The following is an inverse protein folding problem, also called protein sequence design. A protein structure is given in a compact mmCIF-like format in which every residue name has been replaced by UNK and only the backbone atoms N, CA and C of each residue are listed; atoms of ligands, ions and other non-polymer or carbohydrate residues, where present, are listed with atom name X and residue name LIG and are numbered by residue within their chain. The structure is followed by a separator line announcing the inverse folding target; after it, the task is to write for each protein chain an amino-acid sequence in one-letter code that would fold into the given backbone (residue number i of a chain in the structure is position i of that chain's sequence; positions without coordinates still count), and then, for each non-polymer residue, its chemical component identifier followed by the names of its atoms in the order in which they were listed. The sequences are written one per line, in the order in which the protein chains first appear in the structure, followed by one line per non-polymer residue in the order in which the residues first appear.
data_IF_026074612981
#
_entry.id   IF_026074612981
#
_cell.length_a   1.000
_cell.length_b   1.000
_cell.length_c   1.000
_cell.angle_alpha   90.00
_cell.angle_beta   90.00
_cell.angle_gamma   90.00
#
_symmetry.space_group_name_H-M   'P 1'
#
loop_
_entity.id
_entity.type
_entity.pdbx_description
1 polymer ?
#
# COMPACT_ATOMS: atom_id res chain seq x y z
N UNK A 1 14.10 -64.91 3.88
CA UNK A 1 14.65 -65.84 5.42
C UNK A 1 14.58 -64.51 5.80
N UNK A 2 13.90 -64.16 6.92
CA UNK A 2 14.54 -63.36 8.18
C UNK A 2 14.65 -61.58 7.76
N UNK A 3 13.55 -60.57 8.43
CA UNK A 3 13.73 -59.87 9.36
C UNK A 3 14.68 -58.55 8.93
N UNK A 4 14.10 -57.11 9.33
CA UNK A 4 13.65 -56.69 10.25
C UNK A 4 13.89 -55.35 10.45
N UNK A 5 13.03 -54.74 10.16
CA UNK A 5 12.79 -52.92 11.05
C UNK A 5 14.12 -52.14 10.43
N UNK A 6 13.65 -50.44 10.38
CA UNK A 6 12.38 -50.01 10.60
C UNK A 6 12.64 -47.95 10.14
N UNK A 7 11.07 -47.47 10.25
CA UNK A 7 11.38 -45.73 10.76
C UNK A 7 10.81 -45.10 9.40
N UNK A 8 10.01 -44.98 10.03
CA UNK A 8 9.34 -43.42 9.58
C UNK A 8 8.21 -42.94 8.20
N UNK A 9 7.21 -42.96 8.48
CA UNK A 9 5.66 -41.99 8.28
C UNK A 9 4.81 -42.22 8.90
N UNK A 10 4.62 -40.94 9.71
CA UNK A 10 3.17 -40.87 10.16
C UNK A 10 1.97 -41.02 9.17
N UNK A 11 0.84 -41.39 8.86
CA UNK A 11 -0.12 -41.42 8.75
C UNK A 11 -0.83 -40.06 9.14
N UNK A 12 -1.23 -39.21 8.58
CA UNK A 12 -2.20 -37.68 8.85
C UNK A 12 -3.95 -38.27 9.84
N UNK A 13 -3.84 -37.47 10.87
CA UNK A 13 -5.06 -37.28 11.60
C UNK A 13 -5.86 -37.35 10.22
N UNK A 14 -7.16 -38.53 9.78
CA UNK A 14 -8.18 -38.66 9.22
C UNK A 14 -9.05 -37.67 10.11
N UNK A 15 -9.25 -36.66 9.23
CA UNK A 15 -10.76 -36.30 9.54
C UNK A 15 -11.62 -36.76 9.28
N UNK A 16 -13.14 -37.26 10.00
CA UNK A 16 -13.96 -38.09 10.16
C UNK A 16 -14.93 -36.76 9.65
N UNK A 17 -15.46 -37.19 7.74
CA UNK A 17 -15.92 -36.12 7.45
C UNK A 17 -17.47 -36.00 8.29
N UNK A 18 -18.08 -34.57 8.80
CA UNK A 18 -19.13 -34.32 9.40
C UNK A 18 -20.06 -34.68 9.08
N UNK A 19 -20.77 -35.81 9.48
CA UNK A 19 -22.12 -36.48 9.25
C UNK A 19 -22.84 -35.26 9.35
N UNK A 20 -23.56 -35.09 8.20
CA UNK A 20 -24.96 -34.32 8.58
C UNK A 20 -26.30 -34.45 9.40
N UNK A 21 -26.96 -34.16 10.18
CA UNK A 21 -28.02 -34.16 10.82
C UNK A 21 -28.92 -35.11 10.35
N UNK A 22 -29.11 -35.41 9.03
CA UNK A 22 -30.17 -36.41 8.60
C UNK A 22 -29.25 -38.08 8.75
N UNK A 23 -28.27 -37.66 8.40
CA UNK A 23 -27.35 -38.95 8.31
C UNK A 23 -27.33 -39.77 9.32
N UNK A 24 -27.03 -38.95 10.36
CA UNK A 24 -26.88 -39.23 12.01
C UNK A 24 -28.52 -39.56 12.33
N UNK A 25 -29.53 -39.19 11.79
CA UNK A 25 -30.73 -39.78 11.94
C UNK A 25 -31.05 -41.28 11.23
N UNK A 26 -30.41 -41.08 10.25
CA UNK A 26 -30.51 -42.33 9.41
C UNK A 26 -29.84 -43.65 10.25
N UNK A 27 -29.15 -43.12 10.65
CA UNK A 27 -27.98 -44.10 11.33
C UNK A 27 -29.14 -44.50 12.42
N UNK A 28 -29.50 -44.00 13.19
CA UNK A 28 -29.89 -43.95 14.37
C UNK A 28 -31.29 -44.86 14.48
N UNK A 29 -31.93 -44.64 13.85
CA UNK A 29 -33.19 -45.33 12.54
C UNK A 29 -33.07 -46.20 12.07
N UNK A 30 -31.75 -46.58 11.55
CA UNK A 30 -30.79 -48.38 11.36
C UNK A 30 -30.96 -48.78 12.33
N UNK A 31 -30.03 -48.74 13.24
CA UNK A 31 -29.18 -49.23 14.30
C UNK A 31 -30.76 -49.64 15.64
N UNK A 32 -31.45 -49.02 15.53
CA UNK A 32 -33.30 -49.00 15.88
C UNK A 32 -33.89 -50.06 15.33
N UNK A 33 -33.94 -49.87 14.14
CA UNK A 33 -34.88 -51.37 13.14
C UNK A 33 -33.88 -52.38 13.22
N UNK A 34 -32.97 -52.61 13.04
CA UNK A 34 -32.18 -53.82 12.96
C UNK A 34 -32.31 -54.17 14.23
N UNK A 35 -32.19 -53.61 15.55
CA UNK A 35 -32.17 -54.32 17.21
C UNK A 35 -33.76 -54.62 17.64
N UNK A 36 -35.22 -53.69 16.87
CA UNK A 36 -36.34 -53.87 16.87
C UNK A 36 -36.44 -55.66 16.00
N UNK A 37 -35.54 -55.53 14.78
CA UNK A 37 -36.31 -57.01 14.10
C UNK A 37 -35.49 -57.91 14.63
N UNK A 38 -34.20 -58.12 15.05
CA UNK A 38 -33.53 -59.10 16.03
C UNK A 38 -34.30 -59.43 17.09
N UNK A 39 -34.83 -58.42 18.12
CA UNK A 39 -35.84 -58.82 18.90
C UNK A 39 -37.09 -59.56 18.64
N UNK A 40 -37.68 -58.97 17.90
CA UNK A 40 -39.17 -59.84 17.72
C UNK A 40 -39.05 -60.70 17.06
N UNK A 41 -38.11 -61.32 16.16
CA UNK A 41 -37.96 -62.57 15.89
C UNK A 41 -37.49 -63.43 16.84
N UNK A 42 -37.73 -62.92 18.11
CA UNK A 42 -37.07 -64.26 19.15
C UNK A 42 -38.49 -64.46 20.55
N UNK A 43 -39.01 -63.59 20.73
CA UNK A 43 -40.03 -63.70 21.50
C UNK A 43 -41.62 -63.39 20.85
N UNK A 44 -42.54 -64.35 20.64
CA UNK A 44 -43.60 -64.51 20.32
C UNK A 44 -44.78 -64.08 21.45
N UNK A 45 -44.90 -64.79 22.33
CA UNK A 45 -45.39 -64.58 23.68
C UNK A 45 -45.26 -64.02 24.90
N UNK A 46 -46.08 -63.18 25.11
CA UNK A 46 -46.19 -62.23 26.50
C UNK A 46 -44.89 -61.36 26.61
N UNK A 47 -45.25 -60.00 26.43
CA UNK A 47 -44.08 -58.91 26.50
C UNK A 47 -44.74 -57.47 26.12
N UNK A 48 -46.27 -57.10 26.12
CA UNK A 48 -46.53 -55.68 26.16
C UNK A 48 -45.98 -54.84 27.06
N UNK A 49 -46.23 -55.08 28.43
CA UNK A 49 -45.80 -54.11 29.63
C UNK A 49 -43.56 -54.17 29.28
N UNK A 50 -42.96 -54.88 28.77
CA UNK A 50 -41.72 -55.09 28.88
C UNK A 50 -41.27 -54.11 27.42
N UNK A 51 -42.63 -54.44 26.87
CA UNK A 51 -42.14 -53.13 25.65
C UNK A 51 -42.12 -51.65 25.66
N UNK A 52 -42.97 -51.73 26.42
CA UNK A 52 -43.38 -50.31 26.78
C UNK A 52 -41.73 -49.63 27.97
N UNK A 53 -41.56 -50.44 29.03
CA UNK A 53 -40.67 -50.08 29.85
C UNK A 53 -39.12 -50.33 29.09
N UNK A 54 -38.47 -50.84 27.96
CA UNK A 54 -37.80 -50.72 27.01
C UNK A 54 -37.75 -49.22 26.13
N UNK A 55 -39.24 -48.93 25.53
CA UNK A 55 -38.95 -48.21 24.91
C UNK A 55 -38.70 -46.38 26.14
N UNK A 56 -39.35 -46.63 26.73
CA UNK A 56 -39.11 -45.40 27.82
C UNK A 56 -37.25 -45.09 27.91
N UNK A 57 -36.88 -46.24 28.54
CA UNK A 57 -35.43 -46.42 28.55
C UNK A 57 -34.51 -45.79 27.30
N UNK A 58 -34.82 -46.52 26.61
CA UNK A 58 -34.22 -46.14 24.74
C UNK A 58 -34.45 -44.26 24.66
N UNK A 59 -35.94 -44.17 24.67
CA UNK A 59 -36.41 -42.49 25.25
C UNK A 59 -35.56 -41.64 25.71
N UNK A 60 -35.31 -42.56 26.99
CA UNK A 60 -34.50 -41.21 27.99
C UNK A 60 -32.97 -41.39 27.59
N UNK A 61 -32.35 -42.27 27.03
CA UNK A 61 -30.96 -42.78 26.58
C UNK A 61 -30.99 -41.85 25.19
N UNK A 62 -31.42 -41.58 24.68
CA UNK A 62 -31.71 -40.86 23.59
C UNK A 62 -32.25 -39.42 23.68
N UNK A 63 -32.83 -39.10 24.45
CA UNK A 63 -32.83 -37.80 24.94
C UNK A 63 -31.30 -37.28 25.81
N UNK A 64 -30.58 -37.94 26.83
CA UNK A 64 -29.31 -37.76 27.27
C UNK A 64 -28.24 -37.62 26.64
N UNK A 65 -28.53 -38.55 25.09
CA UNK A 65 -27.11 -38.18 24.06
C UNK A 65 -27.45 -36.96 23.43
N UNK A 66 -28.81 -36.56 23.03
CA UNK A 66 -28.92 -35.60 22.39
C UNK A 66 -28.74 -34.23 23.52
N UNK A 67 -28.96 -34.15 24.60
CA UNK A 67 -28.56 -33.38 25.88
C UNK A 67 -27.01 -33.21 25.67
N UNK A 68 -26.64 -34.37 26.05
CA UNK A 68 -25.05 -34.14 25.55
C UNK A 68 -23.98 -33.79 25.06
N UNK A 69 -24.55 -34.18 23.65
CA UNK A 69 -24.07 -33.86 21.93
C UNK A 69 -24.83 -32.34 21.83
N UNK A 70 -25.75 -31.89 22.27
CA UNK A 70 -25.92 -29.82 22.38
C UNK A 70 -25.24 -29.27 23.31
N UNK A 71 -25.05 -29.59 24.50
CA UNK A 71 -23.60 -28.76 25.34
C UNK A 71 -22.64 -28.91 24.78
N UNK A 72 -21.86 -30.16 24.18
CA UNK A 72 -20.84 -30.27 23.36
C UNK A 72 -20.57 -29.34 22.11
N UNK A 73 -21.97 -28.94 21.38
CA UNK A 73 -21.62 -27.81 20.24
C UNK A 73 -22.38 -26.36 20.90
N UNK A 74 -22.75 -26.46 21.98
CA UNK A 74 -22.84 -24.89 22.70
C UNK A 74 -21.60 -24.44 23.02
N UNK A 75 -20.69 -25.86 23.77
CA UNK A 75 -19.61 -25.29 24.29
C UNK A 75 -18.22 -25.19 23.25
N UNK A 76 -18.31 -25.58 21.86
CA UNK A 76 -17.50 -25.27 21.12
C UNK A 76 -17.74 -24.15 20.02
N UNK A 77 -19.10 -23.59 20.06
CA UNK A 77 -19.64 -22.33 20.25
C UNK A 77 -18.95 -21.26 20.99
N UNK A 78 -19.05 -21.61 22.04
CA UNK A 78 -18.66 -20.34 23.17
C UNK A 78 -17.27 -20.21 23.06
N UNK A 79 -16.50 -21.16 23.04
CA UNK A 79 -15.28 -21.24 22.70
C UNK A 79 -14.64 -20.27 22.02
N UNK A 80 -14.94 -20.60 20.60
CA UNK A 80 -15.01 -19.70 19.38
C UNK A 80 -15.36 -18.45 19.28
N UNK A 81 -16.56 -17.92 20.30
CA UNK A 81 -17.25 -16.75 20.48
C UNK A 81 -16.45 -16.01 21.66
N UNK A 82 -15.33 -16.41 22.80
CA UNK A 82 -14.88 -16.16 23.42
C UNK A 82 -13.14 -16.15 22.66
N UNK A 83 -12.65 -16.68 21.60
CA UNK A 83 -11.52 -16.35 20.94
C UNK A 83 -11.61 -15.22 20.51
N UNK A 84 -12.65 -15.18 19.45
CA UNK A 84 -13.35 -14.08 18.46
C UNK A 84 -13.44 -12.16 19.74
N UNK A 85 -13.75 -13.04 20.91
CA UNK A 85 -13.90 -11.68 21.37
C UNK A 85 -12.55 -11.18 22.17
N UNK A 86 -11.83 -12.24 22.29
CA UNK A 86 -10.30 -11.96 22.72
C UNK A 86 -9.34 -11.42 21.70
N UNK A 87 -9.90 -11.69 20.41
CA UNK A 87 -8.88 -11.38 19.37
C UNK A 87 -10.04 -9.86 18.93
N UNK A 88 -10.73 -9.66 18.90
CA UNK A 88 -11.42 -8.50 18.72
C UNK A 88 -10.46 -7.31 19.97
N UNK A 89 -10.26 -7.93 21.33
CA UNK A 89 -10.11 -7.22 21.96
C UNK A 89 -8.79 -6.56 21.86
N UNK A 90 -8.00 -7.95 21.44
CA UNK A 90 -6.57 -7.75 21.16
C UNK A 90 -6.07 -6.84 20.24
N UNK A 91 -6.64 -7.07 19.23
CA UNK A 91 -6.87 -6.23 17.84
C UNK A 91 -7.14 -4.28 17.85
N UNK A 92 -7.96 -4.48 18.49
CA UNK A 92 -8.88 -3.37 19.12
C UNK A 92 -7.58 -2.32 19.66
N UNK A 93 -7.13 -2.71 20.95
CA UNK A 93 -6.14 -2.46 21.86
C UNK A 93 -4.83 -2.02 21.02
N UNK A 94 -4.44 -3.06 20.08
CA UNK A 94 -3.30 -2.93 19.26
C UNK A 94 -3.48 -1.54 17.94
N UNK A 95 -4.54 -1.26 17.53
CA UNK A 95 -4.98 -0.50 16.41
C UNK A 95 -5.61 0.68 17.28
N UNK A 96 -6.66 0.67 18.11
CA UNK A 96 -6.82 2.14 18.80
C UNK A 96 -5.93 2.38 19.89
N UNK A 97 -5.06 2.33 20.42
CA UNK A 97 -4.34 2.77 21.14
C UNK A 97 -2.90 3.53 21.05
N UNK A 98 -2.72 2.97 19.95
CA UNK A 98 -1.78 4.14 18.50
C UNK A 98 -2.09 5.17 17.76
N UNK A 99 -3.31 4.95 17.39
CA UNK A 99 -3.97 5.65 16.34
C UNK A 99 -5.34 6.79 17.00
N UNK A 100 -5.52 6.88 18.35
CA UNK A 100 -6.68 7.77 18.83
C UNK A 100 -6.19 8.89 19.60
N UNK A 101 -4.41 9.36 19.23
CA UNK A 101 -3.83 10.25 19.61
C UNK A 101 -4.72 11.72 18.98
N UNK A 102 -5.37 12.31 19.61
CA UNK A 102 -5.33 13.78 19.12
C UNK A 102 -4.50 14.46 18.36
N UNK A 103 -3.27 14.39 18.98
CA UNK A 103 -1.53 14.59 19.37
C UNK A 103 -1.08 14.56 17.39
N UNK A 104 -1.77 12.93 17.12
CA UNK A 104 -0.73 13.05 15.97
C UNK A 104 -2.26 13.48 14.89
N UNK A 105 -3.12 13.34 14.79
CA UNK A 105 -3.72 14.26 14.03
C UNK A 105 -3.19 16.05 14.24
N UNK A 106 -2.96 16.65 15.50
CA UNK A 106 -2.59 17.70 15.14
C UNK A 106 -0.92 18.26 14.80
N UNK A 107 -0.14 17.15 15.13
CA UNK A 107 1.16 16.71 14.77
C UNK A 107 0.78 16.98 13.04
N UNK A 108 0.59 15.79 11.90
CA UNK A 108 0.11 16.10 10.70
C UNK A 108 -0.41 17.65 10.22
N UNK A 109 -1.56 18.24 10.96
CA UNK A 109 -1.87 19.32 11.19
C UNK A 109 -0.85 20.44 10.81
N UNK A 110 0.14 20.24 11.66
CA UNK A 110 1.01 21.58 12.00
C UNK A 110 1.91 21.26 10.56
N UNK A 111 2.59 20.37 10.40
CA UNK A 111 3.52 20.39 9.20
C UNK A 111 2.42 20.76 8.36
N UNK A 112 1.46 20.20 7.95
CA UNK A 112 0.77 20.65 6.33
C UNK A 112 0.38 22.52 6.76
N UNK A 113 -0.14 23.16 8.05
CA UNK A 113 -0.23 24.51 7.99
C UNK A 113 1.73 25.33 8.23
N UNK A 114 2.59 24.27 8.45
CA UNK A 114 3.90 25.09 7.93
C UNK A 114 4.34 24.95 6.71
N UNK A 115 4.00 24.01 6.04
CA UNK A 115 4.32 23.71 4.60
C UNK A 115 2.95 24.80 3.42
N UNK A 116 1.81 25.01 3.88
CA UNK A 116 1.18 25.62 3.14
C UNK A 116 0.85 27.31 4.00
N UNK A 117 1.61 27.89 4.68
CA UNK A 117 1.68 28.89 4.90
C UNK A 117 1.55 29.94 4.09
N UNK A 118 0.16 30.90 4.05
CA UNK A 118 0.49 31.89 3.54
C UNK A 118 1.31 32.99 3.15
N UNK A 119 2.21 32.50 2.43
CA UNK A 119 3.55 32.82 1.61
C UNK A 119 3.12 33.49 -0.36
N UNK A 120 4.10 34.31 -0.83
CA UNK A 120 3.85 34.81 -1.87
C UNK A 120 3.50 33.60 -3.03
N UNK A 121 4.15 32.67 -2.70
CA UNK A 121 3.83 31.44 -3.74
C UNK A 121 3.55 29.99 -2.83
N UNK A 122 1.67 29.67 -2.85
CA UNK A 122 1.97 28.42 -2.14
C UNK A 122 2.18 27.19 -2.52
N UNK A 123 2.34 26.32 -2.28
CA UNK A 123 2.64 24.87 -2.97
C UNK A 123 1.07 24.24 -4.03
N UNK A 124 0.41 24.64 -3.40
CA UNK A 124 -0.92 24.35 -4.96
C UNK A 124 -1.04 25.25 -5.78
N UNK A 125 -0.56 26.45 -5.70
CA UNK A 125 -0.22 27.07 -6.73
C UNK A 125 0.97 26.97 -7.75
N UNK A 126 1.89 25.83 -7.37
CA UNK A 126 2.74 26.01 -8.76
C UNK A 126 2.25 25.46 -9.65
N UNK A 127 2.32 26.10 -11.04
CA UNK A 127 2.06 25.21 -12.50
C UNK A 127 3.29 25.53 -13.16
N UNK A 128 4.56 25.97 -13.01
CA UNK A 128 5.53 25.94 -14.29
C UNK A 128 6.75 25.70 -13.41
N UNK A 129 7.82 24.97 -14.17
CA UNK A 129 9.00 24.93 -13.90
C UNK A 129 9.50 25.96 -12.45
N UNK A 130 9.23 27.34 -13.56
CA UNK A 130 9.51 28.10 -13.05
C UNK A 130 9.58 28.54 -11.54
N UNK A 131 8.17 28.40 -11.39
CA UNK A 131 7.22 28.46 -9.82
C UNK A 131 7.51 27.19 -9.13
N UNK A 132 7.75 26.03 -9.40
CA UNK A 132 8.91 25.22 -8.58
C UNK A 132 9.69 25.52 -7.80
N UNK A 133 10.95 25.81 -8.98
CA UNK A 133 11.97 26.43 -8.07
C UNK A 133 11.74 27.79 -7.51
N UNK A 134 11.10 28.80 -7.44
CA UNK A 134 10.75 29.79 -6.94
C UNK A 134 10.10 29.64 -5.60
N UNK A 135 8.88 28.43 -5.47
CA UNK A 135 8.28 28.12 -4.28
C UNK A 135 10.11 27.45 -3.08
N UNK A 136 10.41 26.65 -4.20
CA UNK A 136 12.05 26.23 -3.62
C UNK A 136 12.76 26.83 -2.68
N UNK A 137 13.06 27.76 -3.49
CA UNK A 137 14.25 28.90 -2.56
C UNK A 137 13.83 29.68 -1.68
N UNK A 138 12.28 30.13 -1.63
CA UNK A 138 11.60 30.76 -0.64
C UNK A 138 10.72 30.05 0.35
N UNK A 139 9.52 29.72 0.07
CA UNK A 139 8.84 29.23 1.41
C UNK A 139 9.72 27.80 1.42
N UNK A 140 9.53 26.90 0.90
CA UNK A 140 9.85 26.02 1.52
C UNK A 140 11.40 25.57 1.95
N UNK A 141 12.63 25.79 1.57
CA UNK A 141 13.94 26.67 2.16
C UNK A 141 13.46 27.26 3.79
N UNK A 142 12.60 28.22 3.75
CA UNK A 142 11.79 28.86 4.77
C UNK A 142 11.52 28.25 6.10
N UNK A 143 9.95 27.30 5.63
CA UNK A 143 9.36 26.07 6.16
C UNK A 143 10.78 25.27 6.79
N UNK A 144 11.18 24.33 5.79
CA UNK A 144 12.37 23.29 6.31
C UNK A 144 13.68 24.14 7.09
N UNK A 145 14.64 24.88 6.93
CA UNK A 145 15.30 25.66 7.30
C UNK A 145 15.33 26.64 8.34
N UNK A 146 14.61 27.72 8.29
CA UNK A 146 14.84 28.97 8.92
C UNK A 146 13.33 28.89 10.30
N UNK A 147 12.02 28.24 9.63
CA UNK A 147 11.17 28.15 10.83
C UNK A 147 11.06 27.07 10.58
N UNK A 148 11.79 26.11 10.76
CA UNK A 148 10.64 24.50 11.12
C UNK A 148 9.60 24.18 11.85
N UNK A 149 8.97 23.40 11.47
CA UNK A 149 7.39 22.86 12.40
C UNK A 149 7.91 23.06 14.27
N UNK A 150 7.24 23.43 14.91
CA UNK A 150 7.69 23.09 15.86
C UNK A 150 7.30 22.11 16.75
N UNK A 151 8.27 21.50 17.58
CA UNK A 151 9.05 19.82 18.00
C UNK A 151 9.06 18.99 16.85
N UNK A 152 9.37 19.11 15.93
CA UNK A 152 9.78 18.31 14.61
C UNK A 152 11.45 18.52 14.21
N UNK A 153 12.39 17.80 14.41
CA UNK A 153 13.30 17.96 14.09
C UNK A 153 13.82 17.21 12.70
N UNK A 154 14.15 17.95 11.74
CA UNK A 154 14.85 16.98 10.17
C UNK A 154 16.04 16.40 10.44
N UNK A 155 15.27 14.44 10.11
CA UNK A 155 16.64 14.22 10.32
C UNK A 155 17.15 13.43 8.96
N UNK A 156 18.29 13.71 8.56
CA UNK A 156 19.27 13.80 7.35
C UNK A 156 18.19 14.93 6.65
N UNK A 157 19.25 14.97 5.38
CA UNK A 157 19.07 15.61 3.94
C UNK A 157 17.63 15.65 3.16
N UNK A 158 17.21 17.11 2.68
CA UNK A 158 16.20 16.81 1.74
C UNK A 158 16.12 15.97 0.42
N UNK A 159 15.57 15.22 0.23
CA UNK A 159 15.84 14.52 -1.29
C UNK A 159 14.68 15.28 -2.02
N UNK A 160 15.81 15.36 -3.28
CA UNK A 160 15.10 16.04 -4.47
C UNK A 160 15.08 14.36 -5.89
N UNK A 161 13.99 13.94 -6.06
CA UNK A 161 14.33 12.90 -7.05
C UNK A 161 13.00 13.12 -8.27
N UNK A 162 13.76 12.76 -9.16
CA UNK A 162 12.37 13.00 -10.41
C UNK A 162 12.33 11.94 -11.23
N UNK A 163 10.98 11.41 -12.15
CA UNK A 163 10.85 10.43 -13.02
C UNK A 163 10.72 11.03 -14.22
N UNK A 164 11.44 10.77 -14.68
CA UNK A 164 11.42 11.31 -16.84
C UNK A 164 11.12 10.29 -17.62
N UNK A 165 10.77 10.77 -18.89
CA UNK A 165 9.77 9.46 -19.94
C UNK A 165 11.09 9.76 -21.69
N UNK A 166 11.41 8.89 -22.01
CA UNK A 166 11.54 8.71 -23.42
C UNK A 166 11.19 10.03 -24.34
N UNK A 167 12.31 10.63 -25.44
CA UNK A 167 11.36 11.31 -26.51
C UNK A 167 11.05 9.75 -27.60
N UNK A 168 9.79 10.13 -28.23
CA UNK A 168 9.65 9.34 -29.43
C UNK A 168 9.04 10.58 -30.47
N UNK A 169 9.25 10.10 -31.76
CA UNK A 169 8.87 10.88 -32.90
C UNK A 169 7.00 10.64 -33.21
N UNK A 170 6.15 11.89 -32.79
CA UNK A 170 4.58 11.92 -32.64
C UNK A 170 4.50 12.56 -34.09
N UNK A 171 5.01 13.05 -35.08
CA UNK A 171 4.51 13.59 -36.42
C UNK A 171 3.31 12.95 -37.23
N UNK A 172 3.37 12.23 -37.00
CA UNK A 172 2.29 11.35 -37.81
C UNK A 172 0.74 11.47 -36.90
N UNK A 173 0.98 11.86 -35.45
CA UNK A 173 0.24 12.24 -35.04
C UNK A 173 -0.24 13.46 -34.99
N UNK A 174 0.66 14.46 -34.39
CA UNK A 174 0.45 15.71 -34.72
C UNK A 174 -0.04 16.63 -35.64
N UNK A 175 -0.29 15.68 -36.99
CA UNK A 175 -0.16 15.97 -38.46
C UNK A 175 -1.97 16.33 -38.98
N UNK A 176 -2.70 15.47 -37.73
CA UNK A 176 -3.94 15.51 -37.55
C UNK A 176 -4.43 16.46 -37.26
N UNK A 177 -3.87 17.31 -36.35
CA UNK A 177 -4.15 18.45 -35.61
C UNK A 177 -3.81 19.93 -36.26
N UNK A 178 -2.57 19.73 -36.85
CA UNK A 178 -1.88 20.75 -37.41
C UNK A 178 -1.51 20.87 -38.77
N UNK A 179 -2.49 20.35 -39.91
CA UNK A 179 -2.32 19.58 -41.19
C UNK A 179 -1.73 20.86 -42.02
N UNK A 180 -2.02 22.70 -41.22
CA UNK A 180 -0.75 23.66 -42.22
C UNK A 180 -0.01 23.92 -42.13
N UNK A 181 0.49 23.47 -40.91
CA UNK A 181 1.88 23.68 -40.22
C UNK A 181 2.97 23.28 -40.69
N UNK A 182 2.32 21.74 -40.86
CA UNK A 182 3.08 20.52 -41.83
C UNK A 182 3.59 20.23 -42.88
N UNK A 183 2.80 21.19 -43.36
CA UNK A 183 2.50 21.57 -45.14
C UNK A 183 3.95 22.05 -45.71
N UNK A 184 4.49 23.36 -44.99
CA UNK A 184 5.75 23.73 -45.13
C UNK A 184 7.00 23.10 -44.79
N UNK A 185 7.46 22.74 -46.56
CA UNK A 185 8.98 22.44 -46.75
C UNK A 185 9.97 22.35 -45.79
N UNK A 186 9.88 21.64 -44.29
CA UNK A 186 10.61 21.89 -43.20
C UNK A 186 10.85 20.64 -42.37
N UNK A 187 10.70 19.59 -43.17
CA UNK A 187 11.06 18.60 -42.85
C UNK A 187 11.33 18.38 -41.28
N UNK A 188 9.90 19.08 -40.48
CA UNK A 188 10.11 19.59 -38.88
C UNK A 188 9.19 18.15 -38.51
N UNK A 189 10.19 17.05 -37.57
CA UNK A 189 9.81 16.68 -36.70
C UNK A 189 8.91 16.71 -35.02
N UNK A 190 8.09 16.52 -35.00
CA UNK A 190 7.26 17.21 -34.02
C UNK A 190 7.63 15.85 -32.82
N UNK A 191 7.96 16.09 -31.40
CA UNK A 191 8.31 14.56 -30.52
C UNK A 191 7.57 15.26 -29.65
N UNK A 192 6.88 13.68 -29.12
CA UNK A 192 6.27 13.45 -27.61
C UNK A 192 7.15 12.79 -26.69
N UNK A 193 6.57 12.86 -25.25
CA UNK A 193 7.17 12.59 -24.35
C UNK A 193 6.33 11.54 -23.94
N UNK A 194 6.75 10.66 -23.18
CA UNK A 194 6.23 9.29 -22.81
C UNK A 194 5.11 8.37 -23.32
N UNK A 195 4.36 7.81 -22.79
CA UNK A 195 3.70 6.60 -23.12
C UNK A 195 2.59 7.57 -24.83
N UNK A 196 1.66 6.49 -25.11
CA UNK A 196 0.69 7.37 -25.95
C UNK A 196 0.04 8.24 -25.70
N UNK A 197 -0.85 8.60 -24.67
CA UNK A 197 -1.38 9.08 -23.84
C UNK A 197 -0.84 10.02 -23.29
N UNK A 198 0.55 10.51 -23.18
CA UNK A 198 1.56 11.02 -22.65
C UNK A 198 1.63 11.32 -21.21
N UNK A 199 1.29 9.76 -20.82
CA UNK A 199 0.93 9.22 -19.36
C UNK A 199 2.47 8.77 -19.08
N UNK A 200 3.50 9.10 -18.14
CA UNK A 200 4.54 8.01 -17.43
C UNK A 200 3.80 6.72 -17.37
N UNK A 201 4.69 5.54 -17.76
CA UNK A 201 4.99 4.34 -17.90
C UNK A 201 6.33 4.19 -17.67
N UNK A 202 6.31 2.87 -16.96
CA UNK A 202 7.38 2.24 -16.72
C UNK A 202 8.24 2.02 -17.79
N UNK A 203 7.74 1.28 -18.88
CA UNK A 203 8.20 1.30 -20.30
C UNK A 203 8.57 2.33 -20.98
N UNK A 204 7.97 3.41 -21.02
CA UNK A 204 8.75 4.82 -21.57
C UNK A 204 9.43 5.67 -20.93
N UNK A 205 10.40 5.12 -19.42
CA UNK A 205 10.84 5.59 -18.49
C UNK A 205 12.05 5.95 -19.33
N UNK A 206 12.90 7.02 -19.25
CA UNK A 206 14.00 7.20 -19.76
C UNK A 206 15.19 7.17 -18.67
N UNK A 207 15.90 6.26 -18.59
CA UNK A 207 17.05 6.21 -17.59
C UNK A 207 18.54 6.69 -17.84
N UNK A 208 18.65 7.13 -19.28
CA UNK A 208 19.79 7.68 -19.46
C UNK A 208 20.48 8.65 -18.61
N UNK A 209 21.61 9.06 -18.14
CA UNK A 209 22.19 10.14 -17.69
C UNK A 209 22.21 11.41 -18.61
N UNK A 210 21.71 12.17 -17.52
CA UNK A 210 21.55 13.78 -17.97
C UNK A 210 21.52 15.02 -17.46
N UNK A 211 21.96 16.24 -18.04
CA UNK A 211 22.04 17.20 -17.32
C UNK A 211 24.26 17.73 -17.13
N UNK A 212 23.78 18.92 -17.15
CA UNK A 212 25.47 19.69 -17.03
C UNK A 212 25.70 19.93 -18.24
N UNK A 213 26.93 20.68 -18.70
CA UNK A 213 27.92 21.12 -19.58
C UNK A 213 28.65 20.04 -20.03
N UNK A 214 28.63 18.82 -19.49
CA UNK A 214 29.16 17.65 -19.89
C UNK A 214 27.79 16.77 -20.25
N UNK A 215 27.05 16.58 -19.65
CA UNK A 215 25.80 15.45 -20.07
C UNK A 215 26.04 14.63 -19.03
N UNK A 216 26.24 14.53 -18.08
CA UNK A 216 25.74 13.43 -17.03
C UNK A 216 26.03 14.02 -15.23
N UNK A 217 25.59 14.76 -15.23
CA UNK A 217 25.46 15.52 -14.24
C UNK A 217 24.32 14.70 -13.42
N UNK A 218 23.65 13.89 -13.84
CA UNK A 218 22.49 13.68 -13.22
C UNK A 218 22.17 12.06 -13.66
N UNK A 219 22.96 10.93 -12.45
CA UNK A 219 23.01 9.49 -12.76
C UNK A 219 21.13 9.24 -12.82
N UNK A 220 21.24 8.20 -13.15
CA UNK A 220 19.82 7.29 -12.99
C UNK A 220 19.93 6.21 -11.70
N UNK A 221 20.25 7.23 -10.53
CA UNK A 221 20.62 6.54 -9.12
C UNK A 221 19.48 6.82 -8.35
N UNK A 222 19.00 6.15 -7.00
CA UNK A 222 18.22 6.25 -5.86
C UNK A 222 18.86 7.29 -4.75
N UNK A 223 18.30 6.99 -4.01
CA UNK A 223 18.79 7.48 -2.46
C UNK A 223 20.51 7.20 -2.28
N UNK A 224 21.08 7.90 -1.92
CA UNK A 224 22.94 7.96 -1.45
C UNK A 224 23.31 6.92 -2.47
N UNK A 225 23.63 7.25 -3.59
CA UNK A 225 24.18 6.11 -5.11
C UNK A 225 23.46 5.08 -5.44
N UNK A 226 22.35 4.29 -4.36
CA UNK A 226 21.94 3.16 -4.47
C UNK A 226 21.38 3.23 -6.01
N UNK A 227 20.84 2.03 -6.61
CA UNK A 227 20.47 1.25 -7.26
C UNK A 227 18.90 1.49 -7.38
N UNK A 228 18.06 2.87 -8.19
CA UNK A 228 16.66 2.98 -7.85
C UNK A 228 15.77 1.56 -8.14
N UNK A 229 15.73 0.92 -9.18
CA UNK A 229 15.21 -0.36 -9.02
C UNK A 229 15.20 -0.74 -7.69
N UNK A 230 16.07 -1.00 -7.05
CA UNK A 230 16.55 -1.75 -5.49
C UNK A 230 15.81 -0.98 -4.86
N UNK A 231 15.65 0.81 -4.95
CA UNK A 231 14.50 1.44 -3.90
C UNK A 231 12.58 1.31 -4.18
N UNK A 232 13.00 0.95 -5.17
CA UNK A 232 11.27 0.94 -5.74
C UNK A 232 10.67 -0.62 -5.50
N UNK A 233 12.16 -1.15 -4.61
CA UNK A 233 11.20 -2.90 -4.14
C UNK A 233 10.75 -2.11 -2.43
N UNK A 234 11.46 -1.21 -1.81
CA UNK A 234 10.76 -0.80 -0.70
C UNK A 234 9.58 -0.56 -0.61
N UNK A 235 9.11 -1.06 0.68
CA UNK A 235 7.87 -0.79 1.39
C UNK A 235 7.21 0.83 1.27
N UNK A 236 6.23 1.27 1.00
CA UNK A 236 5.81 2.93 0.77
C UNK A 236 6.68 3.58 -0.28
N UNK A 237 7.85 3.20 -1.37
CA UNK A 237 7.95 3.58 -2.54
C UNK A 237 7.08 4.15 -3.40
N UNK A 238 6.61 3.82 -3.63
CA UNK A 238 5.81 4.48 -4.63
C UNK A 238 4.55 5.45 -4.19
N UNK A 239 4.35 5.87 -5.17
CA UNK A 239 2.82 7.08 -4.18
C UNK A 239 1.94 6.97 -5.88
N UNK A 240 0.67 7.35 -5.55
CA UNK A 240 -0.68 7.72 -6.35
C UNK A 240 -0.44 8.61 -7.02
N UNK A 241 -0.79 8.91 -8.14
CA UNK A 241 -0.51 10.06 -9.27
C UNK A 241 -1.90 10.69 -8.50
N UNK A 242 -1.56 12.31 -8.87
CA UNK A 242 -2.72 13.24 -8.29
C UNK A 242 -3.37 13.08 -9.25
N UNK A 243 -3.32 12.56 -10.27
CA UNK A 243 -4.47 12.91 -11.57
C UNK A 243 -5.42 11.59 -11.77
N UNK A 244 -4.67 10.90 -11.37
CA UNK A 244 -5.50 9.42 -11.54
C UNK A 244 -4.95 8.32 -10.72
N UNK A 245 -6.36 8.04 -9.68
CA UNK A 245 -6.12 7.50 -8.24
C UNK A 245 -5.54 5.52 -8.72
N UNK A 246 -5.95 5.20 -9.82
CA UNK A 246 -5.68 3.88 -10.48
C UNK A 246 -4.32 3.80 -10.60
N UNK A 247 -3.42 4.88 -10.86
CA UNK A 247 -1.82 4.88 -11.21
C UNK A 247 -1.10 5.41 -9.88
N UNK A 248 0.04 4.40 -9.90
CA UNK A 248 1.34 4.84 -9.30
C UNK A 248 2.33 5.49 -9.71
N UNK A 249 3.31 6.42 -9.37
CA UNK A 249 4.41 6.39 -9.49
C UNK A 249 5.28 5.66 -8.73
N UNK A 250 6.35 4.89 -9.15
CA UNK A 250 7.64 4.65 -8.31
C UNK A 250 8.63 5.24 -7.66
N UNK A 251 9.44 4.60 -6.83
CA UNK A 251 10.27 5.50 -6.81
C UNK A 251 10.98 6.46 -7.35
N UNK A 252 11.77 7.75 -7.07
CA UNK A 252 11.95 8.75 -7.91
C UNK A 252 13.22 8.23 -8.22
N UNK A 253 13.74 8.78 -9.53
CA UNK A 253 15.37 8.63 -9.73
C UNK A 253 16.35 9.93 -9.84
N UNK A 254 17.17 9.88 -10.17
CA UNK A 254 18.01 10.73 -10.71
C UNK A 254 18.00 12.17 -9.04
N UNK A 255 18.38 11.45 -8.37
CA UNK A 255 18.44 11.65 -6.34
C UNK A 255 19.03 12.75 -6.16
N UNK A 256 18.76 14.24 -5.62
CA UNK A 256 20.18 14.81 -5.59
C UNK A 256 19.30 15.35 -3.94
N UNK A 257 20.51 15.54 -3.02
CA UNK A 257 20.27 15.64 -1.91
C UNK A 257 20.78 16.79 -1.17
N UNK A 258 19.89 17.61 -0.99
CA UNK A 258 20.23 19.02 0.17
C UNK A 258 20.90 18.92 1.51
N UNK A 259 22.12 19.53 1.61
CA UNK A 259 22.67 19.88 3.12
C UNK A 259 21.44 19.67 4.15
N UNK A 260 22.20 19.05 5.53
CA UNK A 260 21.70 18.70 6.31
C UNK A 260 20.57 19.78 7.52
N UNK A 261 21.83 21.39 7.52
CA UNK A 261 21.98 21.65 8.35
C UNK A 261 21.86 23.60 7.53
N UNK A 262 22.96 23.64 6.31
CA UNK A 262 22.69 25.00 5.46
C UNK A 262 21.89 25.55 4.54
N UNK A 263 21.36 26.52 5.00
CA UNK A 263 20.32 27.13 4.09
C UNK A 263 21.24 27.49 2.85
N UNK A 264 22.02 28.50 2.87
CA UNK A 264 22.79 28.65 2.03
C UNK A 264 23.30 27.41 0.57
N UNK A 265 23.94 26.81 1.28
CA UNK A 265 24.13 25.83 0.92
C UNK A 265 23.00 25.05 0.30
N UNK A 266 22.14 24.63 0.67
CA UNK A 266 20.69 24.15 -0.18
C UNK A 266 20.62 25.14 -1.27
N UNK A 267 20.51 26.75 -1.07
CA UNK A 267 20.12 27.17 -1.98
C UNK A 267 21.18 27.71 -2.98
N UNK A 268 22.21 27.06 -2.91
CA UNK A 268 22.98 27.12 -4.40
C UNK A 268 23.35 25.52 -4.87
N UNK A 269 22.52 24.62 -4.01
CA UNK A 269 22.78 23.51 -4.49
C UNK A 269 20.91 24.02 -5.94
N UNK A 270 19.94 24.37 -5.40
CA UNK A 270 18.82 24.69 -6.01
C UNK A 270 18.67 25.43 -6.97
N UNK A 271 20.11 26.39 -7.26
CA UNK A 271 20.13 27.25 -8.03
C UNK A 271 20.92 26.34 -9.22
N UNK A 272 22.16 25.86 -8.86
CA UNK A 272 22.61 24.49 -9.49
C UNK A 272 21.84 23.59 -10.63
N UNK A 273 20.96 22.76 -9.90
CA UNK A 273 20.06 22.49 -10.16
C UNK A 273 19.12 23.02 -11.43
N UNK A 274 18.55 24.70 -11.10
CA UNK A 274 18.10 25.50 -12.46
C UNK A 274 19.11 25.73 -13.43
N UNK A 275 20.14 25.87 -13.10
CA UNK A 275 21.28 26.18 -14.14
C UNK A 275 21.03 24.93 -15.13
N UNK A 276 21.48 24.03 -14.83
CA UNK A 276 21.99 22.67 -14.93
C UNK A 276 20.39 22.15 -15.99
N UNK A 277 19.19 22.66 -15.99
CA UNK A 277 18.12 22.04 -16.54
C UNK A 277 17.29 20.81 -16.17
N UNK A 278 17.52 20.41 -14.69
CA UNK A 278 17.31 19.60 -13.99
C UNK A 278 16.05 18.93 -13.82
N UNK A 279 14.64 20.03 -14.23
CA UNK A 279 13.71 19.77 -14.68
C UNK A 279 13.53 20.54 -16.17
N UNK A 280 13.11 19.96 -17.11
CA UNK A 280 13.18 19.95 -18.33
C UNK A 280 11.59 19.05 -19.18
N UNK A 281 11.00 19.30 -20.38
CA UNK A 281 9.76 18.68 -21.16
C UNK A 281 10.13 17.05 -20.90
N UNK A 282 11.41 16.74 -20.52
CA UNK A 282 11.84 14.77 -20.28
C UNK A 282 11.18 14.70 -19.19
N UNK A 283 10.81 15.95 -17.70
CA UNK A 283 10.48 15.86 -16.65
C UNK A 283 8.90 15.67 -16.47
N UNK A 284 8.36 13.82 -15.99
CA UNK A 284 7.04 14.22 -15.40
C UNK A 284 6.07 14.35 -14.53
N UNK A 285 7.34 13.88 -13.33
CA UNK A 285 7.47 14.09 -11.86
C UNK A 285 8.80 14.65 -11.08
N UNK A 286 8.21 15.28 -9.77
CA UNK A 286 9.88 16.05 -9.75
C UNK A 286 8.38 15.43 -7.85
N UNK A 287 9.35 14.73 -7.34
CA UNK A 287 9.27 14.19 -5.39
C UNK A 287 10.11 14.87 -4.88
N UNK A 288 9.76 15.11 -3.63
CA UNK A 288 10.50 15.84 -2.14
C UNK A 288 10.40 15.35 -1.31
N UNK A 289 11.57 14.90 -0.99
CA UNK A 289 10.84 14.04 0.40
C UNK A 289 11.46 14.77 1.63
N UNK A 290 11.27 14.85 2.65
CA UNK A 290 11.28 15.49 3.85
C UNK A 290 11.11 14.19 5.15
N UNK A 291 12.38 14.10 6.25
CA UNK A 291 12.26 13.45 6.90
C UNK A 291 12.29 13.96 8.10
N UNK A 292 11.19 13.78 9.43
CA UNK A 292 10.62 14.92 10.67
C UNK A 292 10.88 13.60 11.54
N UNK A 293 11.44 13.67 12.61
CA UNK A 293 11.18 13.51 13.71
C UNK A 293 10.46 14.02 15.03
N UNK A 294 9.91 13.80 15.88
CA UNK A 294 9.26 14.00 16.95
C UNK A 294 9.92 13.39 18.05
N UNK A 295 10.59 14.28 19.11
CA UNK A 295 11.24 13.74 20.39
C UNK A 295 9.84 13.99 21.16
N UNK A 296 9.10 14.28 21.02
CA UNK A 296 7.94 14.47 22.52
C UNK A 296 7.00 13.37 22.05
N UNK A 297 6.68 13.10 20.95
CA UNK A 297 5.84 11.78 20.52
C UNK A 297 6.47 10.45 20.11
N UNK A 298 8.06 10.71 19.78
CA UNK A 298 8.47 9.64 19.05
C UNK A 298 8.07 9.03 17.72
N UNK A 299 7.70 9.58 17.11
CA UNK A 299 6.95 9.63 16.01
C UNK A 299 7.87 9.90 14.97
N UNK A 300 7.80 9.00 13.73
CA UNK A 300 8.68 9.74 12.48
C UNK A 300 7.50 9.82 11.16
N UNK A 301 8.01 10.87 10.79
CA UNK A 301 6.79 11.73 9.67
C UNK A 301 7.50 11.78 8.71
N UNK A 302 7.11 10.88 7.39
CA UNK A 302 8.30 11.20 5.90
C UNK A 302 6.89 12.19 5.19
N UNK A 303 7.06 13.20 4.68
CA UNK A 303 6.05 14.25 4.20
C UNK A 303 7.01 14.44 2.79
N UNK A 304 6.50 13.65 1.86
CA UNK A 304 6.49 14.02 0.27
C UNK A 304 5.91 14.88 -0.39
N UNK A 305 6.40 15.95 -1.02
CA UNK A 305 5.83 16.46 -2.44
C UNK A 305 5.91 15.94 -3.35
N UNK A 306 4.85 16.15 -4.19
CA UNK A 306 4.72 15.28 -5.46
C UNK A 306 4.43 16.56 -6.23
N UNK A 307 5.35 16.95 -7.61
CA UNK A 307 4.72 17.64 -8.83
C UNK A 307 4.60 17.07 -10.17
N UNK A 308 3.83 17.15 -10.47
CA UNK A 308 3.48 16.52 -11.89
C UNK A 308 3.07 17.07 -12.74
N UNK A 309 4.54 17.38 -14.34
CA UNK A 309 4.36 18.49 -15.83
C UNK A 309 2.94 17.81 -16.14
N UNK A 310 2.30 17.97 -16.46
CA UNK A 310 1.26 17.78 -17.80
C UNK A 310 1.70 17.92 -19.50
N UNK A 311 1.86 17.43 -20.18
CA UNK A 311 1.76 16.96 -21.62
C UNK A 311 0.59 17.43 -21.62
N UNK A 312 0.31 17.94 -23.07
CA UNK A 312 1.24 18.77 -24.12
C UNK A 312 1.29 20.58 -23.46
N UNK A 313 1.00 20.48 -22.40
CA UNK A 313 0.83 21.76 -22.28
C UNK A 313 2.07 22.39 -21.68
N UNK A 314 3.09 22.04 -21.37
CA UNK A 314 4.78 22.55 -21.73
C UNK A 314 4.68 22.91 -20.30
N UNK A 315 3.88 23.72 -19.66
CA UNK A 315 4.24 24.68 -18.57
C UNK A 315 2.88 24.38 -17.18
N UNK A 316 2.06 23.01 -17.20
CA UNK A 316 1.02 22.84 -16.53
C UNK A 316 1.41 21.86 -15.18
N UNK A 317 1.51 22.21 -14.56
CA UNK A 317 1.79 21.48 -13.16
C UNK A 317 0.64 20.95 -12.33
N UNK A 318 0.01 20.13 -11.70
CA UNK A 318 -0.31 19.14 -10.83
C UNK A 318 0.19 18.55 -9.37
N UNK A 319 -0.08 20.15 -8.45
CA UNK A 319 0.39 19.30 -7.00
C UNK A 319 0.23 18.63 -5.90
N UNK A 320 0.58 17.27 -5.43
CA UNK A 320 -0.16 16.62 -4.27
C UNK A 320 1.00 16.62 -3.03
N UNK A 321 0.44 16.34 -2.09
CA UNK A 321 1.13 16.41 -0.75
C UNK A 321 1.03 14.99 0.26
N UNK A 322 1.58 14.59 0.31
CA UNK A 322 1.54 13.09 1.51
C UNK A 322 2.07 13.20 2.35
N UNK A 323 1.82 12.96 3.82
CA UNK A 323 2.32 12.65 4.82
C UNK A 323 2.32 10.91 5.34
N UNK A 324 3.01 10.16 5.00
CA UNK A 324 3.09 8.96 5.97
C UNK A 324 3.15 9.04 7.33
N UNK A 325 2.59 8.69 8.16
CA UNK A 325 3.46 8.39 9.66
C UNK A 325 3.59 6.94 9.59
N UNK A 326 4.80 6.82 10.68
CA UNK A 326 5.37 5.71 10.94
C UNK A 326 5.48 5.58 12.45
#
# INVERSE_FOLDING_TARGET
MQLGEDSDLLPAARSTPLLTADEILELARHDATVCLQRWWKRRRHHNHQRIAELREQLCRYATSLIEKRRQSRIRAKIRDIVIHLVFLYVYTVSTHHGYTGEQLFRLIQAVRTSYSRESAQRFSDISSQADLFTWLNGPFLEATYVSPPPLLSRVGGVRIGQLRVTRSNCSSRAASFFPTALNVSSGADFYCYGADSGAFDTENENTAAFGGTTGSSFPFLGLNDTNADTEREEYFSSMQTPTNTDQSYPAPAYSVVLPRSDVSQAREVLSWLRHDAYVDAYTRTVMIDVNLYSIMLRHALAVRFLVEFLPPSGDGAVTSQSTPCH
#
